data_IF_541611110331
#
_entry.id   IF_541611110331
#
_cell.length_a   1.000
_cell.length_b   1.000
_cell.length_c   1.000
_cell.angle_alpha   90.00
_cell.angle_beta   90.00
_cell.angle_gamma   90.00
#
_symmetry.space_group_name_H-M   'P 1'
#
loop_
_entity.id
_entity.type
_entity.pdbx_description
1 polymer ?
#
# COMPACT_ATOMS: atom_id res chain seq x y z
N UNK A 1 -15.91 -36.98 -6.65
CA UNK A 1 -14.45 -37.06 -6.57
C UNK A 1 -13.78 -35.89 -6.10
N UNK A 2 -13.77 -35.31 -4.75
CA UNK A 2 -13.22 -34.01 -4.57
C UNK A 2 -11.84 -34.26 -4.47
N UNK A 3 -11.48 -33.63 -5.48
CA UNK A 3 -9.43 -33.45 -5.89
C UNK A 3 -9.36 -32.30 -4.72
N UNK A 4 -8.25 -32.65 -4.21
CA UNK A 4 -7.66 -32.09 -3.05
C UNK A 4 -7.00 -30.34 -3.74
N UNK A 5 -8.03 -29.54 -3.34
CA UNK A 5 -7.33 -27.83 -3.74
C UNK A 5 -6.00 -27.98 -4.05
N UNK A 6 -4.77 -27.64 -4.89
CA UNK A 6 -3.13 -27.09 -4.78
C UNK A 6 -3.03 -26.66 -3.88
N UNK A 7 -2.71 -27.17 -2.97
CA UNK A 7 -1.31 -25.93 -1.68
C UNK A 7 -0.94 -24.77 -2.33
N UNK A 8 -1.57 -23.86 -1.65
CA UNK A 8 -1.40 -22.64 -2.05
C UNK A 8 0.38 -21.82 -1.90
N UNK A 9 0.74 -21.34 -3.19
CA UNK A 9 2.19 -21.49 -3.31
C UNK A 9 2.71 -20.05 -2.30
N UNK A 10 3.82 -20.75 -1.37
CA UNK A 10 4.54 -19.40 -0.67
C UNK A 10 5.05 -18.63 -1.39
N UNK A 11 5.10 -17.71 -2.48
CA UNK A 11 5.58 -16.70 -2.67
C UNK A 11 3.57 -15.49 -2.83
N UNK A 12 2.80 -16.34 -2.73
CA UNK A 12 1.04 -15.51 -2.89
C UNK A 12 1.03 -15.43 -1.34
N UNK A 13 1.65 -16.17 -0.28
CA UNK A 13 1.26 -15.90 1.02
C UNK A 13 2.44 -14.42 1.41
N UNK A 14 3.41 -14.59 0.80
CA UNK A 14 4.46 -13.82 1.10
C UNK A 14 4.16 -12.38 0.67
N UNK A 15 3.28 -12.52 -0.76
CA UNK A 15 3.14 -11.09 -1.38
C UNK A 15 1.85 -10.21 -0.44
N UNK A 16 0.99 -11.31 0.06
CA UNK A 16 -0.16 -10.92 1.07
C UNK A 16 0.40 -10.22 2.36
N UNK A 17 1.26 -10.99 2.96
CA UNK A 17 1.56 -9.96 3.90
C UNK A 17 2.99 -9.01 3.63
N UNK A 18 3.45 -9.06 2.98
CA UNK A 18 4.26 -7.53 2.29
C UNK A 18 2.88 -6.46 1.57
N UNK A 19 2.02 -6.70 0.76
CA UNK A 19 0.76 -5.70 0.91
C UNK A 19 -0.04 -5.28 1.99
N UNK A 20 -0.16 -5.90 3.55
CA UNK A 20 -0.31 -5.35 4.26
C UNK A 20 0.77 -4.68 5.29
N UNK A 21 2.11 -5.18 5.08
CA UNK A 21 3.06 -4.47 5.58
C UNK A 21 3.16 -2.65 5.00
N UNK A 22 2.85 -3.08 3.68
CA UNK A 22 3.30 -1.97 2.93
C UNK A 22 2.06 -0.67 3.43
N UNK A 23 0.91 -1.32 3.58
CA UNK A 23 -0.38 -0.61 3.72
C UNK A 23 -0.63 -0.11 5.16
N UNK A 24 -0.17 -0.73 5.98
CA UNK A 24 0.17 -0.12 7.79
C UNK A 24 1.26 0.68 7.82
N UNK A 25 2.76 0.50 7.25
CA UNK A 25 3.43 1.74 7.36
C UNK A 25 2.71 3.07 6.45
N UNK A 26 2.32 2.93 5.05
CA UNK A 26 1.51 3.92 4.71
C UNK A 26 0.86 5.04 5.72
N UNK A 27 -0.18 3.80 6.19
CA UNK A 27 -1.58 4.45 6.76
C UNK A 27 -0.74 4.74 8.12
N UNK A 28 0.61 4.66 9.18
CA UNK A 28 0.68 4.81 10.14
C UNK A 28 1.64 5.88 9.86
N UNK A 29 2.77 5.78 8.46
CA UNK A 29 3.45 7.03 8.56
C UNK A 29 2.51 7.82 8.14
N UNK A 30 1.36 8.55 7.48
CA UNK A 30 0.16 9.58 7.03
C UNK A 30 -0.47 9.63 8.24
N UNK A 31 -0.48 8.84 9.46
CA UNK A 31 -1.31 9.35 10.67
C UNK A 31 -0.51 10.70 11.45
N UNK A 32 1.60 9.46 11.10
CA UNK A 32 2.27 10.57 12.01
C UNK A 32 2.19 12.14 11.19
N UNK A 33 2.15 12.18 9.97
CA UNK A 33 2.27 13.39 9.44
C UNK A 33 1.32 14.23 9.64
N UNK A 34 0.20 13.86 10.25
CA UNK A 34 -1.17 14.38 9.94
C UNK A 34 -1.33 14.92 11.53
N UNK A 35 -1.10 13.87 12.45
CA UNK A 35 -1.27 14.16 13.87
C UNK A 35 -0.04 14.98 14.58
N UNK A 36 1.12 15.25 13.91
CA UNK A 36 2.57 15.60 14.51
C UNK A 36 2.80 17.21 14.18
N UNK A 37 2.43 17.63 13.59
CA UNK A 37 2.11 19.10 12.62
C UNK A 37 1.50 19.67 14.33
N UNK A 38 1.92 20.66 14.60
CA UNK A 38 1.52 21.85 15.17
C UNK A 38 0.30 22.51 14.30
N UNK A 39 -0.66 22.28 14.73
CA UNK A 39 -1.50 23.33 14.05
C UNK A 39 -1.40 24.70 13.73
N UNK A 40 -0.81 25.11 15.21
CA UNK A 40 -0.35 27.18 14.73
C UNK A 40 0.64 26.98 13.39
N UNK A 41 1.26 26.26 13.62
CA UNK A 41 2.11 26.60 12.38
C UNK A 41 1.99 26.42 10.91
N UNK A 42 0.28 25.89 10.80
CA UNK A 42 0.09 25.93 9.42
C UNK A 42 -0.92 27.15 9.05
N UNK A 43 -1.09 28.15 9.79
CA UNK A 43 -1.76 28.92 9.85
C UNK A 43 -1.31 30.90 8.95
N UNK A 44 0.28 30.15 8.55
CA UNK A 44 1.03 30.71 7.93
C UNK A 44 1.47 30.47 6.44
N UNK A 45 1.38 29.28 6.03
CA UNK A 45 1.43 28.85 4.76
C UNK A 45 0.67 28.05 4.14
N UNK A 46 -0.24 29.73 2.91
CA UNK A 46 -1.11 28.94 2.68
C UNK A 46 -1.50 28.32 1.37
N UNK A 47 -0.25 27.99 1.12
CA UNK A 47 0.29 26.69 0.09
C UNK A 47 0.26 25.08 0.65
N UNK A 48 0.62 25.87 1.87
CA UNK A 48 0.46 24.08 3.10
C UNK A 48 -1.28 23.96 3.35
N UNK A 49 -1.65 24.78 3.28
CA UNK A 49 -3.38 24.90 3.75
C UNK A 49 -4.41 24.57 2.59
N UNK A 50 -3.85 24.29 1.44
CA UNK A 50 -4.22 23.89 0.36
C UNK A 50 -4.41 22.31 0.06
N UNK A 51 -3.12 21.95 0.75
CA UNK A 51 -2.66 21.04 0.12
C UNK A 51 -2.83 19.66 1.64
N UNK A 52 -2.53 20.13 3.05
CA UNK A 52 -3.46 19.44 3.80
C UNK A 52 -4.90 19.14 4.07
N UNK A 53 -5.21 18.24 4.13
CA UNK A 53 -6.40 17.72 4.25
C UNK A 53 -6.89 17.03 6.06
N UNK A 54 -7.38 18.00 5.81
CA UNK A 54 -7.80 18.18 7.66
C UNK A 54 -8.48 16.46 7.60
N UNK A 55 -9.07 16.25 9.00
CA UNK A 55 -10.43 14.62 9.45
C UNK A 55 -10.80 14.29 8.06
N UNK A 56 -10.89 14.85 6.97
CA UNK A 56 -11.55 14.09 5.70
C UNK A 56 -10.35 13.11 5.22
N UNK A 57 -9.13 14.13 5.38
CA UNK A 57 -8.01 12.95 4.21
C UNK A 57 -8.04 12.01 4.88
N UNK A 58 -8.18 11.64 6.43
CA UNK A 58 -7.75 10.95 7.43
C UNK A 58 -8.67 9.87 6.73
N UNK A 59 -10.28 10.12 6.42
CA UNK A 59 -11.29 9.44 6.11
C UNK A 59 -10.93 8.75 5.05
N UNK A 60 -10.39 9.42 4.03
CA UNK A 60 -10.16 9.18 2.68
C UNK A 60 -9.16 7.96 3.10
N UNK A 61 -8.30 8.21 3.47
CA UNK A 61 -7.08 7.11 3.37
C UNK A 61 -6.96 6.10 4.18
N UNK A 62 -8.70 6.32 5.27
CA UNK A 62 -8.85 4.96 5.71
C UNK A 62 -10.09 4.40 4.86
N UNK A 63 -10.71 4.69 3.98
CA UNK A 63 -11.15 4.04 2.89
C UNK A 63 -10.52 3.08 2.17
N UNK A 64 -9.26 4.40 1.63
CA UNK A 64 -8.63 3.75 0.00
C UNK A 64 -7.90 2.78 1.30
N UNK A 65 -7.93 3.00 2.46
CA UNK A 65 -6.74 1.52 2.87
C UNK A 65 -7.62 0.36 2.97
N UNK A 66 -9.09 0.55 3.40
CA UNK A 66 -10.32 -0.65 3.48
C UNK A 66 -10.21 -1.26 2.17
N UNK A 67 -10.12 -0.38 1.12
CA UNK A 67 -10.50 -0.61 -0.37
C UNK A 67 -9.05 -1.55 -0.71
N UNK A 68 -8.29 -1.42 -0.50
CA UNK A 68 -6.84 -1.97 -0.88
C UNK A 68 -7.04 -3.11 0.10
N UNK A 69 -6.90 -2.96 1.21
CA UNK A 69 -6.92 -4.37 2.29
C UNK A 69 -8.01 -5.28 1.54
N UNK A 70 -8.83 -5.17 1.01
CA UNK A 70 -10.24 -5.93 0.60
C UNK A 70 -9.85 -6.79 -0.82
N UNK A 71 -9.26 -5.53 -1.42
CA UNK A 71 -8.55 -6.31 -2.45
C UNK A 71 -6.91 -7.82 -2.28
N UNK A 72 -6.90 -7.40 -1.27
CA UNK A 72 -5.42 -8.18 -0.94
C UNK A 72 -6.03 -9.70 -0.74
N UNK A 73 -7.34 -10.00 0.16
CA UNK A 73 -7.97 -11.26 0.38
C UNK A 73 -8.19 -12.05 -0.86
N UNK A 74 -8.91 -11.56 -1.96
CA UNK A 74 -9.56 -12.60 -3.33
C UNK A 74 -7.80 -12.88 -4.03
N UNK A 75 -6.97 -12.07 -3.83
CA UNK A 75 -5.66 -12.32 -4.35
C UNK A 75 -4.99 -13.25 -3.83
N UNK A 76 -5.14 -13.41 -2.50
CA UNK A 76 -4.61 -14.45 -2.19
C UNK A 76 -5.56 -15.78 -2.39
N UNK A 77 -6.66 -15.55 -2.53
CA UNK A 77 -7.73 -16.91 -2.83
C UNK A 77 -7.79 -17.27 -4.10
N UNK A 78 -6.35 -16.41 -5.29
CA UNK A 78 -6.41 -16.41 -6.60
C UNK A 78 -7.07 -15.75 -7.64
N UNK A 79 -7.78 -14.55 -7.27
CA UNK A 79 -8.20 -14.26 -8.32
C UNK A 79 -7.59 -12.99 -9.14
N UNK A 80 -7.64 -13.42 -10.64
CA UNK A 80 -6.46 -12.79 -11.53
C UNK A 80 -6.72 -11.20 -11.78
N UNK A 81 -8.19 -10.74 -11.11
CA UNK A 81 -9.07 -9.40 -11.29
C UNK A 81 -8.02 -8.63 -10.25
N UNK A 82 -8.20 -9.04 -8.81
CA UNK A 82 -7.82 -8.79 -7.65
C UNK A 82 -6.60 -8.72 -7.84
N UNK A 83 -5.68 -9.05 -8.52
CA UNK A 83 -4.10 -8.81 -8.58
C UNK A 83 -3.76 -7.93 -10.23
N UNK A 84 -4.90 -7.54 -11.02
CA UNK A 84 -4.48 -6.62 -11.91
C UNK A 84 -4.93 -5.15 -11.36
N UNK A 85 -6.47 -5.34 -10.41
CA UNK A 85 -6.46 -4.21 -9.60
C UNK A 85 -5.73 -3.42 -8.39
N UNK A 86 -4.48 -4.18 -8.01
CA UNK A 86 -3.41 -4.39 -6.75
C UNK A 86 -2.40 -3.83 -7.44
N UNK A 87 -1.97 -4.06 -8.93
CA UNK A 87 -0.80 -3.75 -9.49
C UNK A 87 -1.18 -2.03 -10.07
N UNK A 88 -2.20 -2.33 -10.42
CA UNK A 88 -2.49 -0.53 -10.95
C UNK A 88 -2.26 0.24 -9.78
N UNK A 89 -3.15 0.10 -8.77
CA UNK A 89 -3.24 0.90 -7.13
C UNK A 89 -2.03 1.05 -6.70
N UNK A 90 -0.93 0.41 -7.16
CA UNK A 90 0.15 0.11 -6.78
C UNK A 90 1.17 1.32 -7.24
N UNK A 91 0.64 1.91 -8.18
CA UNK A 91 1.20 3.03 -9.39
C UNK A 91 1.24 4.04 -8.62
N UNK A 92 -0.47 4.04 -8.45
CA UNK A 92 -0.25 6.04 -7.89
C UNK A 92 -0.03 6.45 -6.15
N UNK A 93 -0.16 4.38 -5.44
CA UNK A 93 0.62 4.43 -4.18
C UNK A 93 1.61 5.32 -4.03
N UNK A 94 2.97 4.36 -5.04
CA UNK A 94 4.04 4.61 -5.49
C UNK A 94 4.29 5.75 -5.28
N UNK A 95 3.72 6.70 -6.76
CA UNK A 95 3.83 8.08 -6.40
C UNK A 95 3.85 9.13 -5.39
N UNK A 96 2.70 8.59 -4.54
CA UNK A 96 2.20 9.34 -3.51
C UNK A 96 3.44 9.33 -2.19
N UNK A 97 4.20 7.72 -2.21
CA UNK A 97 5.31 7.52 -1.21
C UNK A 97 6.74 9.00 -1.83
N UNK A 98 6.53 8.45 -2.83
CA UNK A 98 8.08 8.91 -3.38
C UNK A 98 8.04 10.53 -3.19
N UNK A 99 6.44 11.51 -3.31
CA UNK A 99 6.40 12.53 -3.46
C UNK A 99 6.48 12.62 -1.67
N UNK A 100 5.85 11.97 -0.80
CA UNK A 100 5.90 12.34 0.74
C UNK A 100 7.20 12.02 0.56
N UNK A 101 8.43 11.01 0.87
CA UNK A 101 9.49 11.12 1.26
C UNK A 101 10.49 12.02 0.39
N UNK A 102 10.24 12.37 -0.97
CA UNK A 102 10.99 13.42 -1.23
C UNK A 102 10.83 14.94 -0.66
N UNK A 103 9.61 15.61 -0.51
CA UNK A 103 9.67 16.64 0.84
C UNK A 103 10.12 16.90 1.47
N UNK A 104 10.64 15.18 2.38
CA UNK A 104 11.51 15.38 3.97
C UNK A 104 12.56 15.66 3.41
N UNK A 105 13.40 15.51 2.13
CA UNK A 105 14.48 15.52 1.90
C UNK A 105 15.07 17.21 1.49
N UNK A 106 14.05 17.70 0.90
CA UNK A 106 13.83 18.95 0.32
C UNK A 106 13.65 20.07 1.27
N UNK A 107 13.25 19.90 2.81
CA UNK A 107 12.86 20.59 3.19
C UNK A 107 13.46 20.71 4.57
N UNK A 108 13.11 21.93 5.59
CA UNK A 108 13.31 21.94 6.99
C UNK A 108 12.68 20.48 7.89
N UNK A 109 13.38 19.14 7.58
CA UNK A 109 12.65 18.39 8.37
C UNK A 109 12.13 18.12 10.15
N UNK A 110 11.28 18.13 10.48
CA UNK A 110 11.24 17.64 11.86
C UNK A 110 11.18 15.97 12.09
N UNK A 111 11.43 16.12 13.43
CA UNK A 111 11.89 14.57 13.90
C UNK A 111 10.34 13.63 12.70
N UNK A 112 9.24 13.82 13.04
CA UNK A 112 7.60 13.36 12.92
C UNK A 112 7.93 13.13 11.28
N UNK A 113 8.32 14.13 10.48
CA UNK A 113 8.97 14.47 8.50
C UNK A 113 9.78 13.41 8.33
N UNK A 114 10.84 13.10 9.05
CA UNK A 114 11.72 11.50 9.22
C UNK A 114 11.15 10.94 9.16
N UNK A 115 10.59 10.56 10.68
CA UNK A 115 9.82 9.27 10.54
C UNK A 115 9.01 8.80 9.39
N UNK A 116 8.07 9.79 8.76
CA UNK A 116 7.26 9.35 8.14
C UNK A 116 7.75 8.81 6.74
N UNK A 117 8.90 10.26 6.33
CA UNK A 117 9.91 9.29 5.34
C UNK A 117 10.35 7.94 5.48
N UNK A 118 10.58 7.65 6.78
CA UNK A 118 11.48 6.24 6.80
C UNK A 118 9.93 5.13 6.58
N UNK A 119 8.81 5.41 7.46
CA UNK A 119 7.82 4.51 7.04
C UNK A 119 7.72 4.77 5.36
N UNK A 120 7.14 5.74 5.21
CA UNK A 120 7.05 5.27 3.30
C UNK A 120 7.98 4.67 2.43
N UNK A 121 9.10 5.15 2.58
CA UNK A 121 10.28 4.47 2.23
C UNK A 121 10.58 2.71 2.63
N UNK A 122 9.93 2.03 3.61
CA UNK A 122 9.52 1.06 4.38
C UNK A 122 8.49 0.50 3.47
N UNK A 123 7.21 1.37 3.12
CA UNK A 123 6.13 0.87 2.42
C UNK A 123 6.63 0.42 1.00
N UNK A 124 7.34 1.85 0.49
CA UNK A 124 7.45 1.45 -0.55
C UNK A 124 8.76 0.17 -1.21
N UNK A 125 9.39 0.04 -0.29
CA UNK A 125 10.51 -1.13 -0.48
C UNK A 125 9.24 -2.74 -0.42
N UNK A 126 8.30 -2.77 0.43
CA UNK A 126 7.34 -4.10 0.76
C UNK A 126 6.49 -3.72 -0.49
N UNK A 127 6.03 -2.79 -1.15
CA UNK A 127 5.26 -2.80 -1.97
C UNK A 127 5.69 -2.93 -3.53
N UNK A 128 6.96 -2.39 -4.09
CA UNK A 128 7.71 -3.36 -4.55
C UNK A 128 7.63 -4.81 -4.66
N UNK A 129 8.36 -5.18 -3.69
CA UNK A 129 8.87 -6.73 -3.12
C UNK A 129 7.00 -7.41 -3.36
N UNK A 130 6.13 -6.90 -2.41
CA UNK A 130 4.70 -7.70 -3.05
C UNK A 130 4.96 -7.84 -4.60
N UNK A 131 4.39 -6.64 -5.60
CA UNK A 131 4.63 -6.68 -7.03
C UNK A 131 4.95 -7.63 -7.56
N UNK A 132 6.54 -8.14 -7.08
CA UNK A 132 7.38 -8.92 -7.98
C UNK A 132 6.76 -10.53 -7.90
N UNK A 133 6.65 -10.49 -6.13
CA UNK A 133 6.39 -11.78 -5.57
C UNK A 133 4.84 -12.41 -6.21
N UNK A 134 4.14 -11.25 -6.42
CA UNK A 134 2.91 -11.52 -7.69
C UNK A 134 2.93 -12.24 -8.97
N UNK A 135 4.08 -11.77 -9.70
CA UNK A 135 4.44 -11.96 -10.84
C UNK A 135 5.49 -13.30 -10.94
N UNK A 136 5.89 -13.97 -9.75
CA UNK A 136 6.60 -15.25 -10.07
C UNK A 136 6.06 -16.11 -10.83
N UNK A 137 6.89 -16.99 -11.58
CA UNK A 137 6.27 -18.00 -12.03
C UNK A 137 5.29 -19.14 -11.49
N UNK A 138 5.59 -19.72 -10.40
CA UNK A 138 4.98 -20.09 -9.43
C UNK A 138 3.91 -19.67 -9.48
N UNK A 139 3.33 -18.45 -8.76
CA UNK A 139 2.31 -17.73 -8.87
C UNK A 139 1.62 -18.00 -10.09
N UNK A 140 2.12 -17.42 -11.02
CA UNK A 140 2.03 -17.25 -12.39
C UNK A 140 1.10 -18.90 -12.21
N UNK A 141 1.80 -19.78 -12.41
CA UNK A 141 0.74 -21.62 -12.90
C UNK A 141 -0.12 -22.01 -11.51
N UNK A 142 0.01 -20.86 -10.35
CA UNK A 142 -1.46 -21.41 -9.38
C UNK A 142 -2.46 -20.51 -10.41
N UNK A 143 -2.59 -19.49 -10.32
CA UNK A 143 -3.48 -18.82 -11.00
C UNK A 143 -4.26 -19.19 -12.50
N UNK A 144 -3.11 -20.18 -13.36
CA UNK A 144 -3.49 -20.58 -14.14
C UNK A 144 -4.54 -22.12 -14.12
N UNK A 145 -3.55 -22.36 -13.31
CA UNK A 145 -5.00 -23.86 -12.58
C UNK A 145 -6.09 -23.49 -11.84
N UNK A 146 -6.14 -22.20 -10.96
CA UNK A 146 -7.47 -21.69 -10.81
C UNK A 146 -8.60 -21.51 -11.44
N UNK A 147 -8.06 -20.88 -12.79
CA UNK A 147 -9.12 -20.60 -13.85
C UNK A 147 -9.34 -21.68 -14.75
N UNK A 148 -8.48 -22.53 -14.97
CA UNK A 148 -9.34 -24.18 -15.32
C UNK A 148 -10.26 -24.44 -14.55
N UNK A 149 -10.50 -24.51 -12.90
CA UNK A 149 -11.52 -25.34 -12.64
C UNK A 149 -12.21 -24.48 -12.35
N UNK A 150 -12.76 -22.93 -12.60
CA UNK A 150 -13.32 -22.10 -12.55
C UNK A 150 -14.47 -22.13 -13.68
N UNK A 151 -13.90 -22.90 -14.40
CA UNK A 151 -14.75 -22.63 -16.13
C UNK A 151 -15.35 -24.23 -16.67
#
# INVERSE_FOLDING_TARGET
MSYPLPARPTPLHRSAVAWWLALACWFTGSAVGQFAHDPAAVVYDYSYAAIQPGPLAVVLYGIAGVFLASLVLPMRDGARWSRALLTVFAIPLALVLVWQTGRTVLGDATAADVTQALLGLVALCTLAGAVDLMYRPAARTYYRQQSEHAG
#
